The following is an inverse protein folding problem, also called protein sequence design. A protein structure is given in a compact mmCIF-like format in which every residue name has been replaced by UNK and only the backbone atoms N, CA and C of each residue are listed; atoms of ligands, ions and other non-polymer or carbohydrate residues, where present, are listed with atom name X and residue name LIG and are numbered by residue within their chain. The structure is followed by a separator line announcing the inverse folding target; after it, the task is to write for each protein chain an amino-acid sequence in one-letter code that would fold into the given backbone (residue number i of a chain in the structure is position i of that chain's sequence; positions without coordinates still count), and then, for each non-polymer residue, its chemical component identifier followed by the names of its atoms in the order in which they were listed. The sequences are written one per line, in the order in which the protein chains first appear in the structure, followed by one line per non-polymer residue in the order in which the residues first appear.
data_IF_425594220819
#
_entry.id   IF_425594220819
#
_cell.length_a   1.000
_cell.length_b   1.000
_cell.length_c   1.000
_cell.angle_alpha   90.00
_cell.angle_beta   90.00
_cell.angle_gamma   90.00
#
_symmetry.space_group_name_H-M   'P 1'
#
loop_
_entity.id
_entity.type
_entity.pdbx_description
1 polymer ?
#
# COMPACT_ATOMS: atom_id res chain seq x y z
N UNK A 1 -14.99 40.11 -33.43
CA UNK A 1 -12.99 39.43 -33.29
C UNK A 1 -12.87 40.31 -32.05
N UNK A 2 -12.31 39.61 -30.69
CA UNK A 2 -12.40 37.82 -30.53
C UNK A 2 -12.74 38.15 -29.02
N UNK A 3 -12.72 37.16 -28.27
CA UNK A 3 -13.02 36.52 -27.20
C UNK A 3 -12.06 36.26 -26.52
N UNK A 4 -11.78 36.93 -25.37
CA UNK A 4 -10.44 36.63 -24.36
C UNK A 4 -10.87 35.44 -23.85
N UNK A 5 -10.34 34.23 -23.81
CA UNK A 5 -10.51 33.04 -23.21
C UNK A 5 -9.87 33.19 -21.72
N UNK A 6 -10.80 32.56 -20.64
CA UNK A 6 -10.36 32.12 -19.46
C UNK A 6 -9.37 30.69 -19.32
N UNK A 7 -8.42 31.02 -18.69
CA UNK A 7 -7.36 29.53 -18.94
C UNK A 7 -7.16 29.76 -17.04
N UNK A 8 -7.93 28.86 -16.47
CA UNK A 8 -8.48 28.62 -15.26
C UNK A 8 -7.36 27.32 -15.39
N UNK A 9 -6.11 27.16 -14.24
CA UNK A 9 -5.39 25.96 -14.50
C UNK A 9 -6.05 25.06 -13.35
N UNK A 10 -6.58 23.92 -13.55
CA UNK A 10 -7.30 23.46 -12.85
C UNK A 10 -5.97 22.62 -11.98
N UNK A 11 -6.09 22.96 -10.64
CA UNK A 11 -5.06 22.49 -9.80
C UNK A 11 -5.62 20.60 -9.24
N UNK A 12 -4.95 19.59 -9.68
CA UNK A 12 -5.37 18.39 -9.47
C UNK A 12 -5.11 18.66 -7.78
N UNK A 13 -6.49 18.80 -7.27
CA UNK A 13 -6.17 18.61 -5.18
C UNK A 13 -5.52 17.10 -4.63
N UNK A 14 -4.77 16.75 -4.58
CA UNK A 14 -4.36 15.38 -3.63
C UNK A 14 -5.18 15.60 -2.61
N UNK A 15 -6.46 15.11 -2.92
CA UNK A 15 -7.68 14.98 -1.47
C UNK A 15 -6.37 13.62 -1.02
N UNK A 16 -6.17 14.10 0.60
CA UNK A 16 -5.68 12.72 1.66
C UNK A 16 -6.50 11.38 1.39
N UNK A 17 -6.21 10.40 1.22
CA UNK A 17 -6.55 9.11 0.97
C UNK A 17 -7.54 8.94 2.57
N UNK A 18 -8.77 9.28 2.64
CA UNK A 18 -9.27 8.82 3.88
C UNK A 18 -8.77 7.44 4.11
N UNK A 19 -8.25 6.49 4.97
CA UNK A 19 -8.27 5.08 5.23
C UNK A 19 -9.93 5.04 5.22
N UNK A 20 -10.28 3.95 4.14
CA UNK A 20 -11.45 3.53 4.64
C UNK A 20 -12.02 2.50 5.88
N UNK A 21 -12.97 2.87 6.63
CA UNK A 21 -13.12 2.29 8.08
C UNK A 21 -13.64 0.79 7.46
N UNK A 22 -12.22 0.09 7.66
CA UNK A 22 -11.89 -1.41 7.42
C UNK A 22 -12.93 -2.55 7.89
N UNK A 23 -13.37 -2.23 9.19
CA UNK A 23 -14.28 -2.58 10.33
C UNK A 23 -15.61 -2.52 9.82
N UNK A 24 -16.44 -1.85 8.86
CA UNK A 24 -17.12 -2.29 7.43
C UNK A 24 -17.26 -3.06 6.58
N UNK A 25 -15.99 -3.28 5.93
CA UNK A 25 -15.78 -3.91 4.65
C UNK A 25 -15.53 -5.24 4.51
N UNK A 26 -15.31 -6.11 6.08
CA UNK A 26 -14.81 -7.76 6.05
C UNK A 26 -15.55 -8.17 6.89
N UNK A 27 -17.50 -8.31 6.49
CA UNK A 27 -18.29 -8.61 7.57
C UNK A 27 -17.45 -10.35 8.34
N UNK A 28 -16.71 -10.87 7.47
CA UNK A 28 -16.25 -12.57 7.83
C UNK A 28 -14.66 -12.75 7.76
N UNK A 29 -14.79 -12.47 9.26
CA UNK A 29 -13.24 -13.07 9.76
C UNK A 29 -12.71 -13.96 8.87
N UNK A 30 -11.20 -14.21 8.41
CA UNK A 30 -10.68 -15.85 7.87
C UNK A 30 -10.44 -16.60 9.33
N UNK A 31 -11.14 -17.77 9.31
CA UNK A 31 -10.75 -18.78 9.96
C UNK A 31 -10.52 -19.95 9.60
N UNK A 32 -9.97 -21.43 9.84
CA UNK A 32 -10.16 -22.13 9.22
C UNK A 32 -10.82 -23.17 8.53
N UNK A 33 -12.21 -22.55 8.39
CA UNK A 33 -13.03 -23.14 7.75
C UNK A 33 -13.82 -22.61 6.98
N UNK A 34 -13.49 -21.19 6.47
CA UNK A 34 -14.03 -20.01 6.13
C UNK A 34 -13.34 -19.36 4.63
N UNK A 35 -12.09 -19.88 4.08
CA UNK A 35 -10.93 -19.46 3.64
C UNK A 35 -11.67 -18.78 1.55
N UNK A 36 -12.29 -19.54 1.11
CA UNK A 36 -12.66 -19.28 -0.04
C UNK A 36 -13.66 -18.53 -0.27
N UNK A 37 -14.90 -18.49 0.96
CA UNK A 37 -16.07 -17.48 1.50
C UNK A 37 -15.05 -15.90 1.86
N UNK A 38 -13.94 -15.55 2.69
CA UNK A 38 -12.99 -14.95 2.71
C UNK A 38 -12.42 -14.23 1.63
N UNK A 39 -11.78 -15.10 1.04
CA UNK A 39 -10.95 -14.60 -0.18
C UNK A 39 -12.20 -14.08 -1.29
N UNK A 40 -13.20 -14.82 -1.33
CA UNK A 40 -14.43 -14.47 -1.91
C UNK A 40 -14.62 -12.54 -1.85
N UNK A 41 -14.87 -12.35 -0.96
CA UNK A 41 -14.98 -10.63 -0.37
C UNK A 41 -13.95 -10.27 -0.03
N UNK A 42 -12.80 -10.33 -0.32
CA UNK A 42 -11.48 -9.46 0.04
C UNK A 42 -10.98 -8.97 -1.53
N UNK A 43 -10.67 -9.89 -2.04
CA UNK A 43 -10.55 -9.74 -3.31
C UNK A 43 -10.86 -8.98 -4.32
N UNK A 44 -11.91 -8.63 -4.51
CA UNK A 44 -12.40 -7.96 -5.50
C UNK A 44 -12.27 -6.42 -4.87
N UNK A 45 -12.44 -6.54 -3.60
CA UNK A 45 -12.45 -5.10 -2.58
C UNK A 45 -10.67 -4.62 -3.16
N UNK A 46 -9.65 -5.44 -2.36
CA UNK A 46 -8.18 -4.59 -3.06
C UNK A 46 -7.96 -4.83 -4.34
N UNK A 47 -8.87 -5.58 -5.33
CA UNK A 47 -8.81 -4.68 -6.83
C UNK A 47 -9.39 -3.74 -7.07
N UNK A 48 -10.30 -3.56 -6.56
CA UNK A 48 -11.12 -2.15 -6.97
C UNK A 48 -10.04 -1.18 -6.50
N UNK A 49 -9.24 -1.10 -5.27
CA UNK A 49 -8.23 -0.30 -4.76
C UNK A 49 -6.92 -0.57 -5.43
N UNK A 50 -6.73 -1.37 -6.22
CA UNK A 50 -5.37 -1.33 -7.07
C UNK A 50 -4.01 -1.77 -6.04
N UNK A 51 -4.85 -2.12 -4.77
CA UNK A 51 -4.26 -3.05 -3.45
C UNK A 51 -3.88 -4.52 -3.75
N UNK A 52 -4.69 -5.54 -4.52
CA UNK A 52 -4.28 -6.69 -4.60
C UNK A 52 -2.84 -7.25 -4.69
N UNK A 53 -1.36 -6.54 -6.00
CA UNK A 53 -0.55 -6.03 -6.50
C UNK A 53 0.47 -6.44 -5.12
N UNK A 54 0.35 -6.36 -4.11
CA UNK A 54 0.71 -6.15 -2.42
C UNK A 54 0.39 -7.28 -2.04
N UNK A 55 -0.56 -8.17 -2.37
CA UNK A 55 -0.71 -9.70 -1.72
C UNK A 55 -0.28 -10.54 -2.37
N UNK A 56 -0.72 -10.04 -3.97
CA UNK A 56 0.34 -11.29 -4.94
C UNK A 56 1.93 -11.02 -5.11
N UNK A 57 2.28 -10.23 -4.87
CA UNK A 57 3.67 -9.45 -4.96
C UNK A 57 4.17 -8.93 -6.43
N UNK A 58 2.68 -9.05 -7.18
CA UNK A 58 3.10 -8.18 -8.54
C UNK A 58 3.28 -6.62 -8.48
N UNK A 59 3.17 -5.80 -7.29
CA UNK A 59 3.90 -4.83 -6.87
C UNK A 59 5.38 -5.13 -5.94
N UNK A 60 6.43 -5.22 -6.72
CA UNK A 60 7.39 -6.04 -6.24
C UNK A 60 8.21 -4.89 -5.16
N UNK A 61 8.45 -5.08 -3.85
CA UNK A 61 9.56 -4.15 -2.87
C UNK A 61 10.45 -3.45 -3.73
N UNK A 62 10.61 -2.50 -3.83
CA UNK A 62 11.93 -1.27 -4.38
C UNK A 62 12.96 -1.35 -3.64
N UNK A 63 13.82 -1.42 -3.69
CA UNK A 63 14.70 -1.38 -2.72
C UNK A 63 14.91 -0.17 -2.44
N UNK A 64 15.69 -0.37 -0.79
CA UNK A 64 15.77 0.72 0.19
C UNK A 64 16.35 2.11 0.20
N UNK A 65 17.33 2.06 -0.15
CA UNK A 65 18.48 2.43 -0.65
C UNK A 65 18.89 2.85 -2.04
N UNK A 66 19.40 3.97 -2.69
CA UNK A 66 19.76 4.24 -4.34
C UNK A 66 21.36 5.20 -3.76
N UNK A 67 21.76 4.85 -4.84
CA UNK A 67 22.71 5.87 -5.18
C UNK A 67 22.51 7.24 -4.48
N UNK A 68 23.41 8.25 -4.03
CA UNK A 68 23.40 9.27 -3.80
C UNK A 68 24.16 10.42 -5.01
N UNK A 69 23.95 10.75 -6.13
CA UNK A 69 24.54 11.10 -7.14
C UNK A 69 25.43 12.25 -6.98
N UNK A 70 24.99 13.29 -5.58
CA UNK A 70 25.69 14.07 -4.92
C UNK A 70 26.94 13.62 -4.16
N UNK A 71 26.74 12.54 -3.99
CA UNK A 71 28.54 11.73 -3.51
C UNK A 71 29.29 11.59 -4.38
N UNK A 72 29.20 11.64 -5.28
CA UNK A 72 30.28 12.08 -6.78
C UNK A 72 31.05 13.48 -6.74
N UNK A 73 30.38 14.23 -6.29
CA UNK A 73 30.87 15.92 -6.29
C UNK A 73 31.07 16.31 -4.89
N UNK A 74 30.71 16.01 -4.02
CA UNK A 74 30.79 16.45 -2.68
C UNK A 74 31.40 15.08 -1.66
N UNK A 75 32.97 15.09 -1.29
CA UNK A 75 32.53 14.42 0.50
C UNK A 75 32.11 14.11 1.26
N UNK A 76 31.22 15.18 1.33
CA UNK A 76 30.32 15.47 2.74
C UNK A 76 29.11 14.79 2.42
N UNK A 77 28.89 14.65 1.01
CA UNK A 77 28.09 13.94 0.99
C UNK A 77 27.39 12.08 1.08
N UNK A 78 26.23 11.30 1.95
CA UNK A 78 26.52 10.31 2.08
C UNK A 78 26.25 9.60 0.95
N UNK A 79 26.75 7.88 0.42
CA UNK A 79 26.60 7.55 -0.64
C UNK A 79 25.53 7.29 -0.84
N UNK A 80 24.17 7.04 -0.23
CA UNK A 80 22.94 6.38 -0.36
C UNK A 80 21.95 7.45 0.31
N UNK A 81 21.26 7.12 -0.47
CA UNK A 81 19.86 7.91 -0.02
C UNK A 81 18.59 7.20 0.00
N UNK A 82 17.65 7.44 0.85
CA UNK A 82 16.04 6.46 1.20
C UNK A 82 15.75 6.59 -0.18
N UNK A 83 15.46 5.84 -0.79
CA UNK A 83 14.40 5.63 -1.66
C UNK A 83 12.87 5.99 -1.82
N UNK A 84 12.65 7.24 -2.20
CA UNK A 84 11.45 7.83 -1.98
C UNK A 84 10.06 6.67 -2.66
N UNK A 85 10.39 5.49 -3.25
CA UNK A 85 9.56 4.93 -3.79
C UNK A 85 9.63 3.33 -3.08
N UNK A 86 10.38 3.24 -2.36
CA UNK A 86 10.05 2.17 -1.21
C UNK A 86 9.74 2.86 -0.10
N UNK A 87 9.35 4.21 0.51
CA UNK A 87 9.00 4.62 1.36
C UNK A 87 7.26 4.65 0.89
N UNK A 88 7.15 5.06 -0.08
CA UNK A 88 5.47 5.27 -0.65
C UNK A 88 5.44 3.42 -0.67
N UNK A 89 5.89 2.62 -1.31
CA UNK A 89 5.45 1.13 -0.86
C UNK A 89 5.07 0.78 -0.16
N UNK A 90 6.13 0.84 0.79
CA UNK A 90 5.84 1.05 1.88
C UNK A 90 4.50 1.00 3.34
N UNK A 91 4.83 2.31 2.83
CA UNK A 91 3.25 3.21 3.77
C UNK A 91 1.81 2.34 3.02
N UNK A 92 1.96 2.10 1.66
CA UNK A 92 0.98 1.62 1.18
C UNK A 92 0.66 -0.03 1.31
N UNK A 93 1.83 -1.38 1.55
CA UNK A 93 1.63 -2.20 2.06
C UNK A 93 1.21 -2.16 3.39
N UNK A 94 1.85 -1.39 4.28
CA UNK A 94 1.45 -1.58 5.65
C UNK A 94 -0.16 -1.30 5.74
N UNK A 95 -1.20 -0.51 5.20
CA UNK A 95 -2.47 -0.27 4.62
C UNK A 95 -3.10 -1.53 4.67
N UNK A 96 -2.07 -2.14 4.04
CA UNK A 96 -2.56 -3.66 3.18
C UNK A 96 -2.58 -4.38 3.88
N UNK A 97 -1.59 -4.68 4.93
CA UNK A 97 -1.48 -5.52 5.83
C UNK A 97 -2.32 -4.87 7.28
N UNK A 98 -2.27 -3.86 7.35
CA UNK A 98 -3.42 -3.56 8.46
C UNK A 98 -4.66 -4.44 8.36
N UNK A 99 -5.46 -3.85 6.99
CA UNK A 99 -6.61 -4.50 5.94
C UNK A 99 -6.94 -6.18 6.51
N UNK A 100 -5.30 -6.54 5.89
CA UNK A 100 -5.26 -8.53 6.31
C UNK A 100 -5.59 -8.80 7.78
N UNK A 101 -4.55 -7.91 8.54
CA UNK A 101 -4.84 -8.27 9.93
C UNK A 101 -5.94 -8.40 10.73
N UNK A 102 -6.97 -7.08 10.32
CA UNK A 102 -8.12 -7.20 10.86
C UNK A 102 -9.25 -7.85 10.20
N UNK A 103 -9.30 -8.19 9.28
CA UNK A 103 -9.59 -9.48 8.47
C UNK A 103 -9.65 -10.60 9.04
N UNK A 104 -8.23 -11.11 10.10
CA UNK A 104 -8.34 -12.51 10.37
C UNK A 104 -9.15 -13.00 11.79
N UNK A 105 -9.06 -13.74 11.97
CA UNK A 105 -9.33 -14.48 13.13
C UNK A 105 -8.28 -14.66 14.47
N UNK A 106 -8.80 -14.63 15.42
CA UNK A 106 -7.53 -14.64 16.20
C UNK A 106 -7.04 -15.94 16.49
N UNK A 107 -7.50 -17.13 16.44
CA UNK A 107 -6.93 -18.19 15.80
C UNK A 107 -5.59 -18.29 14.36
N UNK A 108 -6.06 -17.26 13.57
CA UNK A 108 -5.14 -17.14 12.13
C UNK A 108 -4.72 -16.30 12.49
N UNK A 109 -4.28 -14.89 13.69
CA UNK A 109 -3.64 -14.27 13.14
C UNK A 109 -2.52 -14.56 14.11
N UNK A 110 -2.66 -15.51 15.51
CA UNK A 110 -1.60 -16.46 15.85
C UNK A 110 -0.80 -17.16 14.87
N UNK A 111 -1.13 -17.13 13.97
CA UNK A 111 0.00 -18.08 13.02
C UNK A 111 0.54 -17.26 12.14
N UNK A 112 0.46 -15.72 11.60
CA UNK A 112 1.19 -14.65 11.10
C UNK A 112 1.71 -13.36 12.10
N UNK A 113 1.71 -14.11 13.16
CA UNK A 113 2.86 -13.20 14.01
C UNK A 113 4.77 -13.25 13.58
N UNK A 114 4.14 -11.68 13.87
CA UNK A 114 5.94 -11.33 13.01
C UNK A 114 5.70 -11.11 11.46
N UNK A 115 4.80 -10.98 10.85
CA UNK A 115 4.68 -10.63 9.72
C UNK A 115 4.63 -9.25 9.18
N UNK A 116 5.41 -9.10 8.56
CA UNK A 116 5.87 -7.29 8.37
C UNK A 116 5.47 -6.92 6.80
N UNK A 117 5.00 -7.47 5.76
CA UNK A 117 4.24 -7.62 5.30
C UNK A 117 2.88 -8.13 4.71
N UNK A 118 2.34 -7.52 3.60
CA UNK A 118 1.16 -7.87 3.32
C UNK A 118 1.30 -9.05 2.57
N UNK A 119 2.52 -9.39 2.05
CA UNK A 119 2.48 -10.68 1.12
C UNK A 119 2.97 -11.80 2.28
N UNK A 120 2.99 -11.57 3.36
CA UNK A 120 3.75 -12.64 4.44
C UNK A 120 1.98 -13.39 4.98
N UNK A 121 1.15 -12.54 4.66
CA UNK A 121 -0.02 -13.04 5.47
C UNK A 121 -0.86 -13.93 4.85
#
# INVERSE_FOLDING_TARGET
MASSSDSSVTSLSNTPITPPSIQSLVTIKLSSENYLLWRTQITPYLRGQRLFGYVDGSHHQPTQYISNPAAATSTTAPPLLLNPEFTNWFDQDQIVLSILMSSLSESILAKVVGATTSREV
#
